data_IF_393355335886
#
_entry.id   IF_393355335886
#
_cell.length_a   1.000
_cell.length_b   1.000
_cell.length_c   1.000
_cell.angle_alpha   90.00
_cell.angle_beta   90.00
_cell.angle_gamma   90.00
#
_symmetry.space_group_name_H-M   'P 1'
#
loop_
_entity.id
_entity.type
_entity.pdbx_description
1 polymer ?
#
# COMPACT_ATOMS: atom_id res chain seq x y z
N UNK A 1 17.87 20.26 -21.28
CA UNK A 1 19.12 20.01 -20.79
C UNK A 1 19.32 20.29 -19.20
N UNK A 2 18.88 20.48 -18.55
CA UNK A 2 18.64 20.46 -16.90
C UNK A 2 17.81 19.56 -16.39
N UNK A 3 17.32 18.90 -16.71
CA UNK A 3 16.15 18.01 -16.28
C UNK A 3 16.35 16.51 -16.37
N UNK A 4 17.78 15.95 -17.26
CA UNK A 4 18.54 14.56 -17.64
C UNK A 4 19.45 14.56 -16.49
N UNK A 5 20.36 15.96 -16.10
CA UNK A 5 21.98 15.35 -15.18
C UNK A 5 21.13 14.87 -13.40
N UNK A 6 19.92 15.31 -13.28
CA UNK A 6 19.24 15.73 -12.19
C UNK A 6 18.06 14.13 -11.46
N UNK A 7 17.83 13.42 -12.71
CA UNK A 7 17.02 12.44 -12.83
C UNK A 7 17.85 11.62 -11.49
N UNK A 8 18.75 11.66 -10.78
CA UNK A 8 19.51 10.64 -9.83
C UNK A 8 19.70 11.06 -8.72
N UNK A 9 18.77 12.74 -8.03
CA UNK A 9 18.58 13.53 -6.89
C UNK A 9 17.21 13.24 -6.27
N UNK A 10 17.27 12.87 -5.55
CA UNK A 10 16.02 12.55 -4.33
C UNK A 10 16.18 14.08 -3.52
N UNK A 11 14.68 14.23 -2.94
CA UNK A 11 14.54 15.73 -2.16
C UNK A 11 16.06 16.08 -1.15
N UNK A 12 16.05 15.14 -0.37
CA UNK A 12 17.14 14.98 0.67
C UNK A 12 18.94 15.19 -0.03
N UNK A 13 19.18 14.69 -0.96
CA UNK A 13 20.30 14.53 -2.05
C UNK A 13 20.19 16.44 -2.43
N UNK A 14 19.24 17.09 -3.05
CA UNK A 14 18.94 17.96 -3.19
C UNK A 14 19.18 19.05 -2.50
N UNK A 15 18.52 18.89 -1.36
CA UNK A 15 18.64 19.90 -0.16
C UNK A 15 20.05 19.94 0.60
N UNK A 16 21.03 18.91 0.80
CA UNK A 16 22.19 18.86 1.30
C UNK A 16 23.17 19.56 0.01
N UNK A 17 22.58 19.56 -1.35
CA UNK A 17 23.79 20.51 -1.87
C UNK A 17 23.29 21.90 -2.13
N UNK A 18 21.80 22.53 -1.82
CA UNK A 18 21.59 24.02 -1.57
C UNK A 18 22.38 24.10 -0.12
N UNK A 19 22.26 23.00 0.99
CA UNK A 19 23.11 23.67 2.27
C UNK A 19 24.78 23.83 1.91
N UNK A 20 25.04 23.00 0.79
CA UNK A 20 26.66 23.08 0.49
C UNK A 20 27.01 24.41 0.19
N UNK A 21 25.92 24.81 -1.24
CA UNK A 21 26.32 25.89 -2.14
C UNK A 21 25.54 27.03 -1.00
N UNK A 22 25.12 27.40 -0.30
CA UNK A 22 25.04 28.27 0.47
C UNK A 22 25.89 28.41 1.98
N UNK A 23 26.81 27.10 2.12
CA UNK A 23 27.69 27.47 2.68
C UNK A 23 28.69 28.62 2.06
N UNK A 24 29.08 27.74 1.01
CA UNK A 24 30.18 28.23 -0.09
C UNK A 24 29.68 29.91 -0.25
N UNK A 25 28.77 30.05 -0.45
CA UNK A 25 28.25 31.24 -0.82
C UNK A 25 28.62 32.87 0.12
N UNK A 26 27.87 31.89 1.38
CA UNK A 26 28.42 33.03 2.97
C UNK A 26 29.67 32.90 3.15
N UNK A 27 30.46 31.76 2.94
CA UNK A 27 31.97 31.69 2.85
C UNK A 27 32.88 33.30 1.90
N UNK A 28 32.54 33.34 0.80
CA UNK A 28 32.62 33.98 -0.20
C UNK A 28 32.35 35.81 0.45
N UNK A 29 30.94 35.61 0.51
CA UNK A 29 30.81 36.98 1.19
C UNK A 29 30.70 37.81 2.31
N UNK A 30 30.41 36.78 3.64
CA UNK A 30 30.66 37.19 4.77
C UNK A 30 32.27 37.23 5.45
N UNK A 31 32.83 35.89 5.11
CA UNK A 31 34.50 35.59 5.39
C UNK A 31 35.58 36.55 4.83
N UNK A 32 35.75 35.95 3.51
CA UNK A 32 36.43 37.33 2.37
C UNK A 32 36.45 38.41 2.12
N UNK A 33 34.76 38.94 1.76
CA UNK A 33 34.49 40.13 0.57
C UNK A 33 34.22 40.97 2.18
N UNK A 34 33.58 40.31 3.19
CA UNK A 34 32.62 41.05 4.48
C UNK A 34 33.71 41.74 5.36
N UNK A 35 34.98 40.78 5.62
CA UNK A 35 35.65 41.42 6.91
C UNK A 35 36.84 42.10 6.10
N UNK A 36 37.14 43.08 6.79
CA UNK A 36 37.95 44.43 6.53
C UNK A 36 39.62 43.95 6.39
N UNK A 37 39.80 43.47 7.26
CA UNK A 37 40.68 42.51 7.67
C UNK A 37 41.61 41.65 6.62
N UNK A 38 40.39 40.54 6.19
CA UNK A 38 40.49 39.70 5.71
C UNK A 38 40.64 40.09 3.91
N UNK A 39 39.85 41.20 3.47
CA UNK A 39 39.69 42.06 2.21
C UNK A 39 40.72 42.66 1.76
N UNK A 40 41.71 43.36 2.67
CA UNK A 40 42.78 43.84 2.70
C UNK A 40 44.11 42.94 2.14
N UNK A 41 44.33 41.69 2.56
CA UNK A 41 44.79 40.50 1.58
C UNK A 41 44.98 40.23 0.27
N UNK A 42 43.87 40.94 -0.12
CA UNK A 42 43.72 41.08 -2.02
C UNK A 42 43.91 42.19 -2.40
N UNK A 43 44.10 41.44 -3.63
CA UNK A 43 44.37 43.11 -4.62
C UNK A 43 42.73 43.05 -4.91
N UNK A 44 43.12 43.94 -6.21
CA UNK A 44 41.67 44.43 -6.52
C UNK A 44 40.85 43.70 -7.69
N UNK A 45 41.80 43.23 -8.45
CA UNK A 45 41.66 41.73 -9.55
C UNK A 45 41.11 40.70 -8.80
N UNK A 46 41.80 40.59 -7.76
CA UNK A 46 41.25 39.30 -7.01
C UNK A 46 40.13 39.30 -6.30
N UNK A 47 39.90 40.48 -5.81
CA UNK A 47 38.49 40.83 -5.15
C UNK A 47 37.44 40.48 -6.47
N UNK A 48 37.34 41.81 -7.69
CA UNK A 48 36.46 40.86 -8.41
C UNK A 48 36.44 40.29 -8.89
N UNK A 49 37.50 38.76 -9.13
CA UNK A 49 37.06 37.52 -9.00
C UNK A 49 36.40 36.40 -8.59
N UNK A 50 36.67 36.92 -7.11
CA UNK A 50 35.61 36.40 -5.85
C UNK A 50 34.48 37.11 -6.17
N UNK A 51 34.25 38.65 -6.48
CA UNK A 51 32.54 38.87 -6.40
C UNK A 51 31.99 38.38 -7.46
N UNK A 52 32.65 38.42 -8.94
CA UNK A 52 32.40 37.41 -10.08
C UNK A 52 31.64 35.66 -9.91
N UNK A 53 32.58 34.93 -8.74
CA UNK A 53 32.66 33.66 -8.58
C UNK A 53 31.72 34.03 -7.59
N UNK A 54 31.38 34.84 -6.79
CA UNK A 54 30.07 34.69 -5.24
C UNK A 54 28.74 34.91 -6.59
N UNK A 55 28.06 35.88 -7.66
CA UNK A 55 27.45 36.22 -8.43
C UNK A 55 27.29 34.66 -9.50
N UNK A 56 28.36 33.85 -9.78
CA UNK A 56 27.39 32.92 -10.19
C UNK A 56 27.51 31.88 -9.54
N UNK A 57 27.39 31.79 -8.07
CA UNK A 57 27.14 30.88 -7.06
C UNK A 57 25.98 31.21 -6.86
N UNK A 58 25.61 32.31 -6.46
CA UNK A 58 23.94 32.64 -6.16
C UNK A 58 23.00 32.66 -7.57
N UNK A 59 23.67 32.59 -8.58
CA UNK A 59 22.74 32.32 -9.84
C UNK A 59 22.47 30.74 -9.63
N UNK A 60 23.47 29.98 -9.07
CA UNK A 60 23.51 27.96 -8.95
C UNK A 60 22.16 28.09 -8.05
N UNK A 61 22.38 29.20 -7.45
CA UNK A 61 21.73 28.44 -5.92
C UNK A 61 20.55 28.83 -6.19
N UNK A 62 20.47 29.99 -6.91
CA UNK A 62 19.11 30.27 -7.57
C UNK A 62 18.14 28.75 -8.42
N UNK A 63 18.70 28.75 -9.13
CA UNK A 63 18.68 27.10 -10.46
C UNK A 63 18.29 26.30 -9.14
N UNK A 64 19.28 25.98 -8.54
CA UNK A 64 18.73 24.65 -7.54
C UNK A 64 17.76 25.02 -6.49
N UNK A 65 17.44 26.04 -6.16
CA UNK A 65 16.37 26.20 -5.07
C UNK A 65 14.86 25.88 -6.13
N UNK A 66 14.50 26.14 -7.23
CA UNK A 66 13.34 26.58 -8.09
C UNK A 66 12.91 24.86 -8.14
N UNK A 67 14.50 24.33 -8.75
CA UNK A 67 14.17 22.70 -9.20
C UNK A 67 13.60 21.92 -7.89
N UNK A 68 14.68 22.28 -6.75
CA UNK A 68 13.90 21.36 -5.65
C UNK A 68 12.48 21.84 -5.63
N UNK A 69 11.87 22.92 -5.50
CA UNK A 69 10.42 23.24 -5.03
C UNK A 69 9.64 22.55 -6.27
N UNK A 70 10.26 22.57 -7.68
CA UNK A 70 9.23 21.80 -9.01
C UNK A 70 9.65 20.24 -8.55
N UNK A 71 10.87 19.40 -7.68
CA UNK A 71 11.04 18.04 -7.47
C UNK A 71 9.76 17.63 -6.44
N UNK A 72 10.03 18.58 -5.43
CA UNK A 72 9.39 18.10 -3.85
C UNK A 72 7.56 18.60 -4.23
N UNK A 73 7.20 19.58 -5.15
CA UNK A 73 5.99 19.23 -6.03
C UNK A 73 5.39 17.90 -6.73
N UNK A 74 6.65 17.43 -7.62
CA UNK A 74 6.33 16.33 -8.23
C UNK A 74 6.57 15.05 -7.49
N UNK A 75 7.19 14.96 -6.50
CA UNK A 75 7.68 14.01 -5.09
C UNK A 75 5.71 13.72 -4.36
N UNK A 76 5.13 15.00 -4.06
CA UNK A 76 3.77 14.98 -3.55
C UNK A 76 3.02 14.52 -4.21
N UNK A 77 2.79 15.14 -5.26
CA UNK A 77 2.06 15.15 -6.69
C UNK A 77 1.75 13.22 -6.84
N UNK A 78 3.03 12.60 -7.03
CA UNK A 78 3.13 11.24 -7.16
C UNK A 78 2.80 9.89 -6.11
N UNK A 79 3.04 10.73 -4.30
CA UNK A 79 2.67 10.26 -3.73
C UNK A 79 1.25 10.51 -3.40
N UNK A 80 0.62 11.29 -3.47
CA UNK A 80 -0.85 11.97 -3.72
C UNK A 80 -1.86 10.97 -4.66
N UNK A 81 -1.21 10.58 -5.86
CA UNK A 81 -1.96 9.96 -6.63
C UNK A 81 -1.80 8.17 -6.36
N UNK A 82 -0.85 7.97 -5.59
CA UNK A 82 -0.41 6.40 -5.36
C UNK A 82 -1.17 6.40 -4.10
N UNK A 83 -1.50 7.26 -2.99
CA UNK A 83 -2.67 7.23 -2.07
C UNK A 83 -4.12 7.32 -2.59
N UNK A 84 -4.18 8.08 -3.76
CA UNK A 84 -5.82 7.79 -4.44
C UNK A 84 -6.02 6.34 -5.24
N UNK A 85 -5.05 5.97 -5.46
CA UNK A 85 -5.12 4.30 -6.44
C UNK A 85 -5.42 3.59 -5.06
N UNK A 86 -4.57 3.94 -3.96
CA UNK A 86 -5.02 2.72 -3.06
C UNK A 86 -6.44 2.89 -2.51
N UNK A 87 -6.66 4.16 -2.19
CA UNK A 87 -8.25 4.34 -1.82
C UNK A 87 -9.20 3.63 -2.55
N UNK A 88 -8.97 4.02 -3.65
CA UNK A 88 -9.95 3.36 -4.61
C UNK A 88 -9.79 2.43 -5.03
N UNK A 89 -8.83 1.48 -5.27
CA UNK A 89 -8.78 -0.47 -5.13
C UNK A 89 -9.35 -0.54 -3.94
N UNK A 90 -9.20 -0.04 -2.60
CA UNK A 90 -9.80 -0.56 -1.62
C UNK A 90 -11.42 -0.33 -1.28
N UNK A 91 -11.88 0.73 -2.05
CA UNK A 91 -12.80 1.07 -1.96
C UNK A 91 -13.77 -0.01 -2.88
N UNK A 92 -13.24 -0.05 -4.26
CA UNK A 92 -14.04 -1.26 -5.32
C UNK A 92 -13.05 -2.40 -4.72
N UNK A 93 -12.50 -3.07 -4.75
CA UNK A 93 -12.72 -4.63 -3.62
C UNK A 93 -13.54 -4.64 -2.50
N UNK A 94 -13.37 -3.66 -1.39
CA UNK A 94 -14.66 -4.15 -0.68
C UNK A 94 -15.98 -4.11 -1.07
N UNK A 95 -16.13 -3.39 -2.00
CA UNK A 95 -17.65 -3.17 -2.67
C UNK A 95 -17.96 -4.55 -3.09
N UNK A 96 -16.70 -5.18 -4.08
CA UNK A 96 -16.74 -6.37 -5.05
C UNK A 96 -17.10 -7.57 -3.58
N UNK A 97 -15.90 -7.65 -2.98
CA UNK A 97 -16.38 -8.14 -1.62
C UNK A 97 -17.66 -8.15 -1.12
N UNK A 98 -18.22 -7.38 -0.48
CA UNK A 98 -19.49 -7.24 -0.39
C UNK A 98 -20.44 -7.68 -1.45
N UNK A 99 -20.75 -7.21 -3.00
CA UNK A 99 -21.68 -7.85 -3.73
C UNK A 99 -21.58 -9.84 -3.35
N UNK A 100 -20.45 -10.10 -3.45
CA UNK A 100 -20.36 -11.76 -2.87
C UNK A 100 -20.69 -12.24 -1.53
N UNK A 101 -21.32 -11.13 -0.63
CA UNK A 101 -21.48 -11.84 0.72
C UNK A 101 -22.55 -11.02 1.27
N UNK A 102 -22.64 -11.24 2.79
CA UNK A 102 -22.74 -10.19 3.18
C UNK A 102 -21.71 -9.40 4.52
N UNK A 103 -22.22 -8.40 4.27
CA UNK A 103 -20.60 -6.71 4.85
C UNK A 103 -21.39 -6.20 5.88
N UNK A 104 -20.84 -5.75 6.89
CA UNK A 104 -19.43 -6.79 7.66
C UNK A 104 -19.42 -7.75 7.78
N UNK A 105 -18.43 -8.92 7.19
CA UNK A 105 -18.51 -10.18 7.18
C UNK A 105 -18.64 -10.33 8.73
N UNK A 106 -19.88 -10.95 8.82
CA UNK A 106 -20.43 -11.78 10.13
C UNK A 106 -20.04 -12.80 10.28
N UNK A 107 -20.26 -13.36 8.40
CA UNK A 107 -19.84 -15.01 8.33
C UNK A 107 -18.89 -14.85 6.96
N UNK A 108 -18.25 -16.01 6.80
CA UNK A 108 -17.30 -16.18 5.36
C UNK A 108 -18.17 -17.25 5.02
N UNK A 109 -18.53 -16.43 3.90
CA UNK A 109 -19.01 -17.25 2.52
C UNK A 109 -18.61 -18.25 2.14
N UNK A 110 -19.11 -19.16 0.96
CA UNK A 110 -18.66 -20.08 0.54
C UNK A 110 -18.05 -19.70 -0.96
N UNK A 111 -18.73 -18.36 -1.16
CA UNK A 111 -18.29 -17.87 -2.38
C UNK A 111 -17.05 -16.47 -2.22
N UNK A 112 -16.74 -16.40 -0.80
CA UNK A 112 -15.48 -15.74 -0.19
C UNK A 112 -14.74 -16.55 -0.27
N UNK A 113 -14.98 -18.26 -0.24
CA UNK A 113 -13.55 -19.33 0.19
C UNK A 113 -13.44 -19.58 -1.20
N UNK A 114 -13.98 -19.33 -2.41
CA UNK A 114 -13.79 -19.52 -3.55
C UNK A 114 -12.65 -18.43 -4.37
N UNK A 115 -13.21 -17.40 -3.41
CA UNK A 115 -12.40 -16.68 -4.31
C UNK A 115 -11.01 -16.11 -3.51
N UNK A 116 -10.87 -16.65 -2.49
CA UNK A 116 -9.58 -16.82 -1.66
C UNK A 116 -8.77 -17.95 -2.09
N UNK A 117 -9.09 -19.25 -2.52
CA UNK A 117 -8.39 -20.32 -3.27
C UNK A 117 -7.72 -19.81 -4.86
N UNK A 118 -8.88 -19.29 -5.37
CA UNK A 118 -8.64 -18.74 -6.86
C UNK A 118 -7.64 -17.51 -6.44
N UNK A 119 -6.77 -17.08 -5.78
CA UNK A 119 -6.47 -15.87 -5.39
C UNK A 119 -5.24 -16.59 -5.28
N UNK A 120 -5.29 -17.81 -4.16
CA UNK A 120 -4.05 -18.40 -3.70
C UNK A 120 -3.69 -19.35 -4.84
N UNK A 121 -4.46 -19.77 -5.83
CA UNK A 121 -3.82 -20.71 -7.10
C UNK A 121 -3.28 -19.71 -8.25
N UNK A 122 -3.54 -18.33 -7.87
CA UNK A 122 -3.00 -17.08 -8.96
C UNK A 122 -1.75 -16.38 -8.13
N UNK A 123 -1.43 -17.37 -7.02
CA UNK A 123 0.11 -16.80 -6.22
C UNK A 123 0.14 -14.95 -5.74
N UNK A 124 -1.27 -14.89 -5.62
CA UNK A 124 -1.44 -13.30 -5.13
C UNK A 124 -0.92 -13.57 -3.30
N UNK A 125 -0.21 -12.99 -2.74
CA UNK A 125 0.51 -12.79 -1.89
C UNK A 125 1.08 -13.77 -1.47
N UNK A 126 0.79 -14.45 -0.08
CA UNK A 126 1.49 -15.38 0.51
C UNK A 126 0.89 -17.01 0.37
N UNK A 127 1.47 -17.86 0.16
CA UNK A 127 0.79 -19.05 -0.45
C UNK A 127 0.24 -19.83 0.50
N UNK A 128 -1.32 -19.85 0.79
CA UNK A 128 -1.94 -20.40 2.08
C UNK A 128 -1.43 -22.00 1.65
N UNK A 129 -1.12 -22.60 2.81
CA UNK A 129 -1.22 -24.03 2.57
C UNK A 129 -2.54 -24.61 2.88
N UNK A 130 -3.30 -26.16 3.00
CA UNK A 130 -4.48 -26.24 3.30
C UNK A 130 -5.01 -26.54 4.16
N UNK A 131 -4.21 -26.38 5.69
CA UNK A 131 -4.62 -26.39 6.96
C UNK A 131 -4.76 -24.44 6.96
N UNK A 132 -4.23 -23.60 6.52
CA UNK A 132 -4.73 -22.33 6.78
C UNK A 132 -5.94 -22.02 6.19
N UNK A 133 -6.32 -22.75 5.22
CA UNK A 133 -7.80 -22.73 4.88
C UNK A 133 -8.68 -23.36 5.46
N UNK A 134 -8.62 -23.64 6.97
CA UNK A 134 -9.67 -24.40 7.98
C UNK A 134 -9.78 -23.62 8.80
N UNK A 135 -10.99 -23.64 9.12
CA UNK A 135 -11.45 -22.51 9.93
C UNK A 135 -11.37 -23.66 11.38
N UNK A 136 -11.12 -24.79 11.61
CA UNK A 136 -10.97 -26.17 12.93
C UNK A 136 -9.39 -26.20 13.24
N UNK A 137 -8.59 -25.26 12.18
CA UNK A 137 -7.20 -25.59 12.22
C UNK A 137 -6.79 -25.45 13.95
N UNK A 138 -6.37 -25.88 14.60
CA UNK A 138 -5.97 -25.71 15.92
C UNK A 138 -4.83 -26.45 16.64
N UNK A 139 -3.47 -26.46 14.88
CA UNK A 139 -1.96 -26.96 15.23
C UNK A 139 -1.41 -26.05 16.25
N UNK A 140 -1.60 -24.85 16.93
CA UNK A 140 -0.66 -24.14 17.79
C UNK A 140 -1.41 -24.11 18.97
N UNK A 141 -2.44 -24.62 19.59
CA UNK A 141 -3.23 -24.92 20.81
C UNK A 141 -2.60 -26.04 21.76
N UNK A 142 -2.36 -25.21 22.93
CA UNK A 142 -1.27 -26.06 23.97
C UNK A 142 -2.54 -27.13 25.05
N UNK A 143 -3.63 -25.75 24.82
CA UNK A 143 -4.66 -26.28 26.05
C UNK A 143 -5.90 -26.38 25.27
N UNK A 144 -6.62 -27.59 25.86
CA UNK A 144 -7.59 -28.26 25.25
C UNK A 144 -8.95 -27.41 26.04
N UNK A 145 -9.21 -26.80 26.06
CA UNK A 145 -10.74 -26.41 26.38
C UNK A 145 -11.16 -25.93 25.04
N UNK A 146 -12.89 -26.19 25.15
CA UNK A 146 -14.02 -25.55 24.13
C UNK A 146 -14.16 -24.43 24.08
N UNK A 147 -13.77 -22.80 25.17
CA UNK A 147 -13.80 -21.73 24.42
C UNK A 147 -12.32 -21.15 23.57
N UNK A 148 -11.26 -22.24 24.33
CA UNK A 148 -10.10 -21.55 23.26
C UNK A 148 -10.33 -22.16 22.20
N UNK A 149 -11.34 -23.46 22.12
CA UNK A 149 -11.57 -23.39 20.09
C UNK A 149 -12.37 -22.49 19.28
N UNK A 150 -13.39 -22.21 20.23
CA UNK A 150 -13.97 -21.24 20.05
C UNK A 150 -13.65 -19.99 19.11
N UNK A 151 -12.54 -19.33 20.07
CA UNK A 151 -11.57 -18.26 20.24
C UNK A 151 -10.61 -18.71 18.91
N UNK A 152 -10.10 -19.48 18.53
CA UNK A 152 -9.82 -19.52 17.50
C UNK A 152 -10.07 -20.26 16.43
N UNK A 153 -11.48 -20.82 16.25
CA UNK A 153 -12.44 -20.18 14.67
C UNK A 153 -12.84 -18.92 14.51
N UNK A 154 -12.98 -18.16 15.40
CA UNK A 154 -13.15 -16.87 15.13
C UNK A 154 -12.19 -16.20 14.77
N UNK A 155 -10.66 -16.51 15.55
CA UNK A 155 -9.60 -16.07 14.64
C UNK A 155 -9.27 -16.13 13.55
N UNK A 156 -9.46 -17.83 13.27
CA UNK A 156 -9.14 -18.28 11.42
C UNK A 156 -10.05 -17.71 10.54
N UNK A 157 -11.22 -17.55 11.04
CA UNK A 157 -12.32 -17.16 10.01
C UNK A 157 -11.97 -15.52 9.89
N UNK A 158 -11.33 -14.56 10.87
CA UNK A 158 -10.81 -13.34 11.02
C UNK A 158 -9.59 -13.25 10.23
N UNK A 159 -8.84 -14.14 10.05
CA UNK A 159 -7.60 -14.19 9.30
C UNK A 159 -7.78 -14.33 7.74
N UNK A 160 -8.47 -15.56 7.56
CA UNK A 160 -9.22 -15.81 6.12
C UNK A 160 -10.21 -14.22 5.86
N UNK A 161 -10.84 -14.02 6.44
CA UNK A 161 -11.53 -12.40 5.67
C UNK A 161 -10.05 -11.42 5.43
N UNK A 162 -9.46 -10.69 6.20
CA UNK A 162 -8.30 -10.46 5.73
C UNK A 162 -7.32 -10.64 5.16
N UNK A 163 -7.02 -11.92 4.60
CA UNK A 163 -6.19 -12.26 3.69
C UNK A 163 -7.16 -11.94 2.24
N UNK A 164 -8.22 -12.09 2.03
CA UNK A 164 -9.12 -12.24 0.99
C UNK A 164 -9.16 -10.74 0.79
N UNK A 165 -9.60 -9.88 1.45
CA UNK A 165 -9.18 -8.06 1.61
C UNK A 165 -8.26 -7.44 1.18
N UNK A 166 -6.37 -7.97 1.65
CA UNK A 166 -5.92 -8.00 1.02
C UNK A 166 -5.28 -8.66 0.02
N UNK A 167 -5.67 -9.64 -0.74
CA UNK A 167 -5.57 -10.32 -1.81
C UNK A 167 -6.33 -9.79 -3.29
N UNK A 168 -7.14 -9.33 -2.99
CA UNK A 168 -8.52 -8.58 -3.91
C UNK A 168 -7.90 -7.25 -3.92
N UNK A 169 -7.84 -6.73 -3.16
CA UNK A 169 -6.73 -5.25 -2.87
C UNK A 169 -5.53 -5.42 -3.73
N UNK A 170 -4.99 -6.31 -3.87
CA UNK A 170 -3.29 -6.67 -4.52
C UNK A 170 -3.60 -7.10 -5.49
N UNK A 171 -4.74 -7.62 -5.99
CA UNK A 171 -5.04 -8.29 -7.39
C UNK A 171 -5.38 -7.32 -7.89
N UNK A 172 -6.66 -6.12 -7.81
CA UNK A 172 -6.82 -4.96 -8.23
C UNK A 172 -6.03 -3.88 -8.67
N UNK A 173 -5.70 -3.78 -7.57
CA UNK A 173 -3.60 -2.85 -7.41
C UNK A 173 -2.84 -3.04 -8.53
N UNK A 174 -2.62 -4.59 -9.00
CA UNK A 174 -1.88 -5.07 -10.26
C UNK A 174 -2.40 -4.49 -11.86
N UNK A 175 -3.52 -3.74 -11.39
CA UNK A 175 -4.05 -2.57 -12.61
C UNK A 175 -3.33 -1.79 -13.16
N UNK A 176 -2.57 -0.98 -11.98
CA UNK A 176 -1.37 -0.08 -12.05
C UNK A 176 0.18 -0.38 -12.09
N UNK A 177 1.25 0.34 -12.93
CA UNK A 177 2.41 -0.04 -12.77
C UNK A 177 3.13 0.24 -11.75
N UNK A 178 4.55 0.20 -11.46
CA UNK A 178 5.35 0.71 -10.77
C UNK A 178 5.34 2.32 -11.20
N UNK A 179 5.28 3.27 -12.07
CA UNK A 179 5.65 4.39 -13.07
C UNK A 179 3.81 4.97 -12.48
N UNK A 180 2.77 4.02 -12.32
CA UNK A 180 1.98 4.82 -11.66
C UNK A 180 0.47 4.24 -12.81
N UNK A 181 1.30 4.16 -14.23
CA UNK A 181 0.28 4.63 -15.16
C UNK A 181 -0.59 3.02 -15.01
N UNK A 182 -1.73 3.16 -16.06
CA UNK A 182 -3.16 2.23 -15.86
C UNK A 182 -2.86 1.31 -16.59
N UNK A 183 -2.66 -0.16 -16.08
CA UNK A 183 -2.33 -1.00 -17.35
C UNK A 183 -3.82 -1.63 -18.13
N UNK A 184 -4.48 -1.80 -16.85
CA UNK A 184 -6.50 -2.14 -16.87
C UNK A 184 -7.13 -1.33 -16.02
N UNK A 185 -8.37 -1.12 -16.53
CA UNK A 185 -8.96 -0.11 -15.35
C UNK A 185 -9.27 -1.45 -14.62
N UNK A 186 -9.25 -0.79 -13.19
CA UNK A 186 -9.64 -1.74 -11.78
C UNK A 186 -10.91 -2.85 -11.97
N UNK A 187 -11.92 -2.30 -12.88
CA UNK A 187 -13.52 -2.36 -12.98
C UNK A 187 -12.84 -4.15 -14.27
N UNK A 188 -12.18 -3.85 -15.03
CA UNK A 188 -11.43 -4.88 -15.87
C UNK A 188 -10.66 -5.64 -15.54
N UNK A 189 -10.09 -5.76 -14.43
CA UNK A 189 -9.52 -6.10 -13.11
C UNK A 189 -10.47 -7.19 -12.60
N UNK A 190 -11.34 -6.64 -11.67
CA UNK A 190 -12.25 -6.96 -11.27
C UNK A 190 -13.16 -8.04 -12.09
N UNK A 191 -13.57 -7.71 -13.25
CA UNK A 191 -14.72 -8.41 -13.67
C UNK A 191 -13.32 -9.34 -14.41
N UNK A 192 -12.45 -9.81 -14.78
CA UNK A 192 -11.29 -10.53 -15.23
C UNK A 192 -11.28 -11.82 -13.83
N UNK A 193 -11.12 -10.90 -12.86
CA UNK A 193 -11.02 -11.79 -11.25
C UNK A 193 -12.42 -12.67 -11.01
N UNK A 194 -13.66 -12.12 -11.64
CA UNK A 194 -14.77 -12.83 -11.73
C UNK A 194 -15.18 -13.88 -12.64
N UNK A 195 -14.42 -13.37 -13.91
CA UNK A 195 -14.58 -14.38 -15.00
C UNK A 195 -13.89 -15.69 -14.59
N UNK A 196 -12.88 -15.67 -14.02
CA UNK A 196 -11.85 -16.95 -13.23
C UNK A 196 -12.64 -17.78 -12.66
N UNK A 197 -13.20 -16.88 -11.82
CA UNK A 197 -14.31 -17.98 -11.07
C UNK A 197 -15.52 -18.67 -11.90
N UNK A 198 -15.05 -19.38 -12.25
CA UNK A 198 -16.09 -20.32 -13.37
C UNK A 198 -16.51 -21.88 -12.35
N UNK A 199 -17.29 -22.15 -12.89
CA UNK A 199 -18.06 -23.71 -12.68
C UNK A 199 -17.17 -24.63 -12.71
N UNK A 200 -16.02 -24.60 -13.28
CA UNK A 200 -15.29 -25.74 -13.43
C UNK A 200 -14.60 -25.46 -12.27
N UNK A 201 -13.56 -24.14 -12.00
CA UNK A 201 -13.16 -24.23 -10.81
C UNK A 201 -13.53 -24.41 -9.79
N UNK A 202 -15.18 -23.56 -9.35
CA UNK A 202 -15.72 -24.10 -8.32
C UNK A 202 -15.64 -25.66 -8.13
N UNK A 203 -16.30 -26.48 -9.15
CA UNK A 203 -16.34 -27.82 -8.98
C UNK A 203 -14.92 -28.71 -8.12
N UNK A 204 -13.36 -28.02 -8.94
CA UNK A 204 -13.15 -28.58 -8.51
C UNK A 204 -12.41 -28.30 -7.19
N UNK A 205 -12.61 -26.98 -6.75
CA UNK A 205 -12.47 -26.59 -4.51
C UNK A 205 -13.50 -26.78 -4.45
N UNK A 206 -14.61 -27.79 -4.44
CA UNK A 206 -15.30 -28.37 -4.07
C UNK A 206 -15.24 -29.65 -3.42
N UNK A 207 -14.13 -30.31 -4.67
CA UNK A 207 -14.22 -31.66 -4.03
C UNK A 207 -12.80 -31.67 -3.19
N UNK A 208 -11.79 -30.82 -3.64
CA UNK A 208 -10.38 -30.67 -3.46
C UNK A 208 -10.71 -30.24 -1.65
N UNK A 209 -11.22 -29.36 -1.41
CA UNK A 209 -11.86 -28.95 0.08
C UNK A 209 -13.30 -29.15 0.50
N UNK A 210 -13.25 -30.05 0.40
CA UNK A 210 -15.22 -30.16 0.96
C UNK A 210 -15.03 -30.52 2.53
N UNK A 211 -14.61 -31.04 2.88
CA UNK A 211 -13.97 -31.05 4.92
C UNK A 211 -13.28 -29.50 5.13
N UNK A 212 -13.18 -28.53 4.73
CA UNK A 212 -12.62 -27.32 4.89
C UNK A 212 -14.34 -26.18 5.14
N UNK A 213 -15.22 -26.77 3.60
CA UNK A 213 -16.36 -25.78 3.32
C UNK A 213 -17.35 -26.32 4.08
N UNK A 214 -17.11 -27.63 4.43
CA UNK A 214 -18.67 -28.03 5.27
C UNK A 214 -18.20 -27.35 6.99
N UNK A 215 -16.86 -27.46 7.14
CA UNK A 215 -17.07 -26.77 9.16
C UNK A 215 -17.21 -25.80 8.61
N UNK A 216 -16.41 -24.68 8.04
CA UNK A 216 -16.91 -23.38 7.21
C UNK A 216 -18.24 -23.00 7.37
N UNK A 217 -19.69 -23.69 6.44
CA UNK A 217 -20.57 -23.25 6.55
C UNK A 217 -21.35 -23.92 8.36
N UNK A 218 -21.14 -25.41 8.96
CA UNK A 218 -21.22 -25.09 10.35
C UNK A 218 -21.19 -24.04 11.35
N UNK A 219 -19.82 -23.54 10.77
CA UNK A 219 -19.70 -22.15 11.53
C UNK A 219 -20.58 -21.32 11.30
N UNK A 220 -20.42 -20.98 10.08
CA UNK A 220 -21.70 -19.85 9.68
C UNK A 220 -23.21 -19.97 10.13
N UNK A 221 -23.54 -21.37 10.09
CA UNK A 221 -24.88 -21.54 10.77
C UNK A 221 -24.54 -21.12 12.00
N UNK A 222 -24.12 -21.22 12.74
CA UNK A 222 -23.94 -21.47 14.48
C UNK A 222 -23.98 -20.00 14.55
N UNK A 223 -23.23 -19.00 13.82
CA UNK A 223 -23.32 -17.41 14.16
C UNK A 223 -24.58 -17.02 13.74
N UNK A 224 -25.07 -17.32 12.58
CA UNK A 224 -26.54 -16.89 12.02
C UNK A 224 -27.82 -17.22 13.05
N UNK A 225 -27.59 -18.54 13.51
CA UNK A 225 -28.06 -18.39 14.84
C UNK A 225 -28.02 -17.79 15.93
N UNK A 226 -27.07 -17.33 16.21
CA UNK A 226 -26.51 -16.58 17.59
C UNK A 226 -26.98 -15.15 17.11
N UNK A 227 -27.36 -14.60 15.73
CA UNK A 227 -27.96 -13.00 15.18
C UNK A 227 -29.04 -13.55 15.37
N UNK A 228 -29.64 -14.35 14.95
CA UNK A 228 -30.96 -14.66 15.18
C UNK A 228 -31.56 -14.46 16.37
N UNK A 229 -31.05 -15.32 17.11
CA UNK A 229 -31.54 -14.96 18.97
C UNK A 229 -31.49 -13.74 19.52
N UNK A 230 -30.36 -13.16 19.11
CA UNK A 230 -30.32 -11.85 19.90
C UNK A 230 -31.27 -10.71 19.31
N UNK A 231 -31.55 -11.05 17.90
CA UNK A 231 -32.57 -9.95 16.92
C UNK A 231 -33.97 -10.61 18.11
N UNK A 232 -34.56 -11.71 18.34
CA UNK A 232 -35.82 -11.92 19.61
C UNK A 232 -35.97 -11.47 20.86
N UNK A 233 -34.35 -11.27 21.61
CA UNK A 233 -34.71 -10.81 22.42
C UNK A 233 -34.63 -9.62 22.49
N UNK A 234 -34.07 -9.22 21.76
CA UNK A 234 -34.54 -7.31 21.88
C UNK A 234 -36.30 -6.80 21.38
N UNK A 235 -36.90 -7.88 20.59
CA UNK A 235 -37.92 -7.17 20.25
C UNK A 235 -39.28 -7.62 21.43
N UNK A 236 -38.70 -8.33 22.62
CA UNK A 236 -39.23 -8.78 24.22
C UNK A 236 -39.34 -7.69 25.20
N UNK A 237 -38.06 -6.97 24.91
CA UNK A 237 -37.99 -5.31 25.85
C UNK A 237 -38.61 -5.09 25.53
#
# INVERSE_FOLDING_TARGET
>A
MDEELFKYWDSDKAKKKQTALTRLSNGLAKELLGDRNTKSLFSDEEVEAIEKAREALDSVKYKFTHLKEKRLRDEQERKRAKDARQALAKKLSIAYIKGSGSYPLTTFSRNHFYLLCMLNDLRIGYTLSFNDLDVEDSSGVVTHDEEHFRRMRDYNVDTLKRELEERVITWVLGAWTYSGELINEPEARLADLTSKLDAAFVGTVDERYKGQIERLEKYNRAIDAKVKRSEFKIVQD
#
